data_IF_559114428072
#
_entry.id   IF_559114428072
#
_cell.length_a   1.000
_cell.length_b   1.000
_cell.length_c   1.000
_cell.angle_alpha   90.00
_cell.angle_beta   90.00
_cell.angle_gamma   90.00
#
_symmetry.space_group_name_H-M   'P 1'
#
loop_
_entity.id
_entity.type
_entity.pdbx_description
1 polymer ?
#
# COMPACT_ATOMS: atom_id res chain seq x y z
N UNK A 1 -8.32 -7.12 4.89
CA UNK A 1 -9.72 -5.94 5.50
C UNK A 1 -10.61 -5.79 4.22
N UNK A 2 -11.78 -5.14 4.67
CA UNK A 2 -12.98 -4.67 3.68
C UNK A 2 -12.61 -3.89 2.42
N UNK A 3 -11.45 -2.39 3.13
CA UNK A 3 -11.47 -1.56 2.77
C UNK A 3 -9.86 -1.17 2.20
N UNK A 4 -8.77 -0.75 2.25
CA UNK A 4 -7.70 -0.92 1.90
C UNK A 4 -6.94 -1.28 3.00
N UNK A 5 -5.71 -2.11 2.57
CA UNK A 5 -4.70 -2.54 3.84
C UNK A 5 -3.92 -1.63 4.14
N UNK A 6 -3.75 -0.61 4.00
CA UNK A 6 -2.43 0.46 5.17
C UNK A 6 -3.04 1.80 4.33
N UNK A 7 -3.83 2.66 5.33
CA UNK A 7 -4.26 4.01 4.38
C UNK A 7 -3.25 4.85 5.49
N UNK A 8 -2.72 6.07 4.73
CA UNK A 8 -1.80 6.85 5.63
C UNK A 8 -1.87 8.38 4.51
N UNK A 9 -2.33 9.60 5.58
CA UNK A 9 -2.72 10.73 4.82
C UNK A 9 -4.60 10.87 5.17
N UNK A 10 -4.60 11.95 5.04
CA UNK A 10 -6.15 12.81 4.68
C UNK A 10 -6.21 13.92 4.17
N UNK A 11 -7.37 14.47 3.88
CA UNK A 11 -7.75 15.99 3.29
C UNK A 11 -7.90 16.05 1.88
N UNK A 12 -6.96 15.49 1.14
CA UNK A 12 -7.45 15.38 -0.40
C UNK A 12 -6.76 17.02 -0.75
N UNK A 13 -5.78 17.47 0.05
CA UNK A 13 -5.26 18.56 -0.49
C UNK A 13 -3.34 18.67 -0.54
N UNK A 14 -2.72 19.57 -1.38
CA UNK A 14 -2.02 19.99 -2.17
C UNK A 14 -0.96 20.72 -1.20
N UNK A 15 -1.75 21.35 0.05
CA UNK A 15 -1.09 21.82 0.74
C UNK A 15 -0.60 21.55 1.69
N UNK A 16 0.67 22.18 2.52
CA UNK A 16 0.89 21.43 3.85
C UNK A 16 -0.10 21.13 5.02
N UNK A 17 0.12 19.97 5.11
CA UNK A 17 -0.93 19.30 6.11
C UNK A 17 -0.18 18.93 7.54
N UNK A 18 0.84 19.15 7.31
CA UNK A 18 2.25 18.50 9.01
C UNK A 18 2.46 17.28 8.79
N UNK A 19 1.90 16.55 7.86
CA UNK A 19 2.10 15.45 7.49
C UNK A 19 3.79 14.92 6.32
N UNK A 20 4.28 14.20 6.93
CA UNK A 20 5.57 14.22 6.69
C UNK A 20 6.31 12.90 7.15
N UNK A 21 7.52 12.70 6.25
CA UNK A 21 8.21 11.55 7.01
C UNK A 21 7.75 10.44 7.68
N UNK A 22 6.65 10.38 6.74
CA UNK A 22 6.02 8.77 6.85
C UNK A 22 6.26 7.48 6.21
N UNK A 23 6.85 6.53 7.20
CA UNK A 23 7.50 5.28 6.60
C UNK A 23 6.70 3.97 6.55
N UNK A 24 6.28 3.46 5.42
CA UNK A 24 5.72 2.37 5.56
C UNK A 24 6.50 1.35 4.89
N UNK A 25 7.15 0.63 5.74
CA UNK A 25 8.18 -0.19 5.21
C UNK A 25 8.21 -1.87 6.27
N UNK A 26 8.62 -2.70 4.85
CA UNK A 26 8.07 -4.00 5.05
C UNK A 26 7.30 -4.92 5.60
N UNK A 27 5.91 -4.29 5.20
CA UNK A 27 5.20 -4.96 5.66
C UNK A 27 4.31 -6.24 4.40
N UNK A 28 3.99 -7.29 5.37
CA UNK A 28 3.23 -7.56 4.12
C UNK A 28 1.81 -7.88 4.42
N UNK A 29 0.96 -7.08 3.17
CA UNK A 29 -0.10 -6.73 3.19
C UNK A 29 -1.14 -7.54 2.15
N UNK A 30 -2.16 -8.40 2.78
CA UNK A 30 -3.04 -9.18 1.79
C UNK A 30 -4.00 -8.96 2.51
N UNK A 31 -5.11 -9.75 1.21
CA UNK A 31 -6.53 -10.12 1.40
C UNK A 31 -7.23 -8.37 2.01
N UNK A 32 -7.39 -7.87 1.23
CA UNK A 32 -8.05 -6.12 1.16
C UNK A 32 -9.01 -6.06 0.30
N UNK A 33 -9.52 -4.77 -0.08
CA UNK A 33 -10.76 -4.64 -0.62
C UNK A 33 -11.32 -5.86 -1.06
N UNK A 34 -12.09 -6.06 0.50
CA UNK A 34 -13.02 -7.73 -0.04
C UNK A 34 -14.03 -7.66 -0.28
N UNK A 35 -14.86 -5.94 0.15
CA UNK A 35 -16.18 -5.91 0.36
C UNK A 35 -15.91 -3.99 -0.40
N UNK A 36 -14.83 -3.17 -0.25
CA UNK A 36 -15.05 -2.11 -0.62
C UNK A 36 -14.36 -1.99 -1.87
N UNK A 37 -14.91 -0.81 -2.83
CA UNK A 37 -13.62 -0.57 -3.72
C UNK A 37 -13.04 0.83 -3.40
N UNK A 38 -12.55 1.40 -4.54
CA UNK A 38 -11.76 2.92 -4.52
C UNK A 38 -10.66 2.81 -3.64
N UNK A 39 -9.68 1.56 -3.25
CA UNK A 39 -9.41 1.36 -2.37
C UNK A 39 -7.49 0.63 -2.84
N UNK A 40 -6.60 0.35 -1.90
CA UNK A 40 -5.11 0.37 -1.75
C UNK A 40 -4.75 -0.46 -1.01
N UNK A 41 -3.87 -1.51 -1.45
CA UNK A 41 -3.22 -2.33 -0.33
C UNK A 41 -2.48 -1.54 0.25
N UNK A 42 -1.50 -0.42 -0.54
CA UNK A 42 -1.19 0.55 0.57
C UNK A 42 -2.01 2.48 -0.49
N UNK A 43 -2.72 2.71 0.27
CA UNK A 43 -3.42 3.94 -0.27
C UNK A 43 -2.85 5.15 0.55
N UNK A 44 -2.48 6.08 -0.31
CA UNK A 44 -2.47 7.49 0.49
C UNK A 44 -3.08 8.46 -0.68
N UNK A 45 -3.18 9.68 0.22
CA UNK A 45 -3.54 11.04 -0.10
C UNK A 45 -2.91 11.73 0.31
N UNK A 46 -3.44 13.57 -0.06
CA UNK A 46 -2.57 14.76 0.31
C UNK A 46 -0.86 14.57 0.24
N UNK A 47 -0.18 15.95 0.57
CA UNK A 47 1.16 16.20 0.28
C UNK A 47 1.75 15.63 1.43
N UNK A 48 3.15 14.90 1.56
CA UNK A 48 3.26 14.12 2.12
C UNK A 48 5.13 14.03 2.41
N UNK A 49 5.33 15.47 2.27
CA UNK A 49 7.00 15.36 1.85
C UNK A 49 8.11 14.21 2.87
N UNK A 50 8.96 14.04 2.05
CA UNK A 50 10.03 13.00 2.68
C UNK A 50 9.32 11.35 3.40
N UNK A 51 8.42 11.12 2.74
CA UNK A 51 7.80 10.10 2.87
C UNK A 51 8.21 8.95 2.12
N UNK A 52 8.05 7.54 2.67
CA UNK A 52 8.38 6.29 2.01
C UNK A 52 7.82 5.29 2.16
N UNK A 53 7.48 4.55 0.72
CA UNK A 53 6.42 3.17 1.12
C UNK A 53 7.96 2.22 0.46
N UNK A 54 8.55 1.39 0.90
CA UNK A 54 9.37 0.48 0.83
C UNK A 54 9.68 -0.97 1.15
N UNK A 55 9.88 -1.67 0.09
CA UNK A 55 9.95 -3.38 0.31
C UNK A 55 9.12 -4.26 0.98
N UNK A 56 7.77 -3.48 0.58
CA UNK A 56 6.51 -3.92 1.19
C UNK A 56 5.93 -5.32 0.14
N UNK A 57 5.31 -6.60 0.70
CA UNK A 57 4.98 -7.76 -0.04
C UNK A 57 3.13 -6.82 0.13
N UNK A 58 2.77 -7.20 -1.53
CA UNK A 58 0.72 -6.68 -1.80
C UNK A 58 0.94 -7.67 -2.31
N UNK A 59 -0.22 -8.82 -2.10
CA UNK A 59 -0.90 -9.64 -2.56
C UNK A 59 -2.65 -9.41 -2.47
N UNK A 60 -2.91 -10.69 -3.15
CA UNK A 60 -4.35 -10.86 -2.51
C UNK A 60 -5.52 -10.03 -2.64
N UNK A 61 -5.65 -9.16 -3.48
CA UNK A 61 -6.30 -8.16 -4.45
C UNK A 61 -7.81 -8.42 -3.95
N UNK A 62 -8.67 -7.99 -3.19
CA UNK A 62 -10.20 -8.96 -3.46
C UNK A 62 -10.73 -8.38 -4.37
N UNK A 63 -11.76 -8.63 -4.63
CA UNK A 63 -12.64 -8.23 -5.45
C UNK A 63 -14.37 -7.88 -5.39
N UNK A 64 -14.46 -6.56 -4.76
CA UNK A 64 -15.35 -6.10 -3.89
C UNK A 64 -16.47 -6.14 -4.63
N UNK A 65 -17.74 -6.42 -3.88
CA UNK A 65 -18.97 -7.36 -4.84
C UNK A 65 -19.66 -6.18 -5.62
N UNK A 66 -19.69 -5.14 -5.04
CA UNK A 66 -20.43 -3.98 -5.59
C UNK A 66 -19.40 -2.62 -6.89
N UNK A 67 -17.91 -3.27 -6.72
CA UNK A 67 -16.80 -2.77 -7.74
C UNK A 67 -17.62 -2.37 -9.19
N UNK A 68 -18.06 -1.38 -9.83
CA UNK A 68 -18.35 -0.95 -11.14
C UNK A 68 -16.94 -1.20 -11.83
N UNK A 69 -16.06 -0.44 -11.20
CA UNK A 69 -14.82 -0.20 -12.53
C UNK A 69 -13.78 -0.97 -11.78
N UNK A 70 -12.69 -1.80 -11.53
CA UNK A 70 -11.65 -2.05 -11.47
C UNK A 70 -10.36 -0.83 -10.60
N UNK A 71 -11.37 -0.57 -9.33
CA UNK A 71 -11.01 0.57 -8.36
C UNK A 71 -10.25 0.11 -7.00
N UNK A 72 -9.36 -1.05 -7.60
CA UNK A 72 -8.96 -1.79 -6.48
C UNK A 72 -7.08 -1.91 -6.92
N UNK A 73 -6.07 -1.56 -6.21
CA UNK A 73 -5.16 -1.36 -6.59
C UNK A 73 -3.62 -1.93 -5.64
N UNK A 74 -3.11 -2.74 -6.02
CA UNK A 74 -1.80 -2.77 -5.20
C UNK A 74 -1.56 -1.19 -4.57
N UNK A 75 -1.00 -0.62 -5.24
CA UNK A 75 -0.79 1.18 -4.67
C UNK A 75 -1.45 1.82 -5.16
N UNK A 76 -2.80 3.05 -4.28
CA UNK A 76 -2.90 3.77 -4.82
C UNK A 76 -2.14 5.59 -4.25
N UNK A 77 -2.40 5.86 -5.27
CA UNK A 77 -1.94 7.32 -4.52
C UNK A 77 -3.53 8.24 -5.49
N UNK A 78 -4.08 8.42 -4.30
CA UNK A 78 -5.33 9.65 -4.19
C UNK A 78 -4.95 10.85 -4.16
N UNK A 79 -5.86 11.54 -4.30
CA UNK A 79 -5.53 13.21 -4.82
C UNK A 79 -4.05 13.99 -4.18
N UNK A 80 -3.56 14.52 -4.80
CA UNK A 80 -2.85 15.30 -3.86
C UNK A 80 -1.82 14.49 -3.07
N UNK A 81 -1.46 13.36 -3.41
CA UNK A 81 -0.73 12.47 -2.77
C UNK A 81 1.11 13.12 -3.11
N UNK A 82 1.47 13.58 -2.91
CA UNK A 82 2.91 14.08 -2.93
C UNK A 82 4.22 13.87 -1.97
N UNK A 83 5.67 13.89 -2.31
CA UNK A 83 6.84 13.51 -1.98
C UNK A 83 7.11 12.39 -1.31
N UNK A 84 6.45 11.34 -1.68
CA UNK A 84 7.00 9.93 -1.71
C UNK A 84 7.95 9.26 -2.42
N UNK A 85 8.69 8.35 -1.43
CA UNK A 85 9.48 7.46 -2.66
C UNK A 85 9.36 6.34 -2.58
N UNK A 86 8.38 5.70 -3.26
CA UNK A 86 7.98 4.25 -3.34
C UNK A 86 8.79 3.47 -4.15
N UNK A 87 9.45 2.47 -3.77
CA UNK A 87 10.50 1.54 -3.84
C UNK A 87 10.81 0.09 -3.51
N UNK A 88 11.21 -0.98 -4.24
CA UNK A 88 11.38 -2.17 -4.35
C UNK A 88 9.87 -2.87 -3.69
N UNK A 89 8.77 -2.38 -3.74
CA UNK A 89 7.36 -2.69 -3.30
C UNK A 89 6.94 -4.18 -3.98
N UNK A 90 6.92 -5.29 -3.75
CA UNK A 90 6.40 -6.15 -4.58
C UNK A 90 4.73 -6.24 -4.31
N UNK A 91 4.55 -7.06 -6.15
CA UNK A 91 2.98 -6.95 -5.56
C UNK A 91 3.14 -8.30 -7.55
N UNK A 92 2.33 -9.10 -6.97
CA UNK A 92 2.25 -9.91 -8.62
C UNK A 92 1.93 -9.52 -9.97
N UNK A 93 1.37 -8.31 -9.89
CA UNK A 93 1.17 -7.39 -11.32
C UNK A 93 1.47 -5.81 -10.59
N UNK A 94 1.68 -4.90 -11.86
CA UNK A 94 2.24 -3.74 -11.68
C UNK A 94 1.05 -2.98 -11.75
N UNK A 95 -0.26 -3.45 -10.70
CA UNK A 95 -1.31 -2.23 -10.62
C UNK A 95 -1.98 -1.49 -9.79
N UNK A 96 -1.08 -0.70 -10.71
CA UNK A 96 -0.92 0.86 -9.58
C UNK A 96 -1.82 2.05 -9.98
N UNK A 97 -2.10 2.71 -9.14
CA UNK A 97 -3.34 4.12 -9.65
C UNK A 97 -2.49 5.27 -9.24
N UNK A 98 -2.72 6.55 -9.65
CA UNK A 98 -2.64 8.06 -8.89
C UNK A 98 -3.24 8.80 -9.49
N UNK A 99 -4.46 9.65 -8.75
CA UNK A 99 -5.37 10.63 -8.96
C UNK A 99 -4.99 11.72 -8.62
N UNK A 100 -4.69 12.56 -9.65
CA UNK A 100 -4.25 13.96 -10.08
C UNK A 100 -3.11 13.77 -8.81
N UNK A 101 -2.23 13.16 -8.66
CA UNK A 101 -0.94 13.15 -7.76
C UNK A 101 0.46 14.19 -7.97
N UNK A 102 1.08 14.72 -6.84
CA UNK A 102 1.89 15.98 -6.94
C UNK A 102 2.87 15.37 -7.50
N UNK A 103 4.02 16.39 -8.28
CA UNK A 103 5.18 15.97 -9.29
C UNK A 103 6.59 15.46 -8.24
N UNK A 104 6.18 15.26 -7.31
CA UNK A 104 7.85 15.19 -6.14
C UNK A 104 8.15 13.59 -5.87
N UNK A 105 6.53 12.89 -6.68
CA UNK A 105 6.76 11.29 -6.16
C UNK A 105 7.80 10.48 -7.09
N UNK A 106 8.08 9.40 -6.22
CA UNK A 106 9.61 9.08 -7.36
C UNK A 106 8.97 7.51 -7.10
N UNK A 107 9.10 6.92 -7.81
CA UNK A 107 8.71 5.42 -8.50
C UNK A 107 10.21 4.77 -8.73
N UNK A 108 10.57 3.29 -8.14
CA UNK A 108 11.60 2.69 -8.36
C UNK A 108 11.68 1.51 -8.00
N UNK A 109 11.45 0.20 -9.26
CA UNK A 109 11.77 -1.15 -9.27
C UNK A 109 10.28 -1.70 -8.08
N UNK A 110 8.88 -1.31 -8.90
CA UNK A 110 7.99 -2.07 -8.05
C UNK A 110 7.42 -2.48 -9.06
N UNK A 111 6.63 -4.27 -7.85
CA UNK A 111 6.17 -4.40 -8.97
C UNK A 111 6.35 -6.27 -8.86
N UNK A 112 6.48 -7.05 -9.67
CA UNK A 112 6.90 -8.72 -10.01
C UNK A 112 8.14 -8.85 -9.98
N UNK A 113 9.21 -8.03 -10.18
CA UNK A 113 10.50 -8.09 -10.49
C UNK A 113 11.32 -7.79 -9.35
N UNK A 114 10.70 -7.34 -8.32
CA UNK A 114 11.51 -7.00 -7.30
C UNK A 114 11.55 -8.35 -6.77
N UNK A 115 12.63 -8.79 -6.55
CA UNK A 115 13.58 -9.76 -5.71
C UNK A 115 12.94 -10.70 -4.47
N UNK A 116 12.93 -11.89 -4.68
CA UNK A 116 12.66 -12.58 -4.04
C UNK A 116 13.15 -12.49 -2.61
N UNK A 117 14.05 -12.12 -2.03
CA UNK A 117 14.71 -11.36 -0.74
C UNK A 117 14.18 -10.43 -0.15
N UNK A 118 13.73 -9.13 -1.08
CA UNK A 118 12.84 -8.67 -0.38
C UNK A 118 11.37 -8.96 0.11
N UNK A 119 10.77 -9.80 -0.79
CA UNK A 119 9.50 -10.25 -0.81
C UNK A 119 9.48 -11.07 0.38
N UNK A 120 10.79 -12.32 0.76
CA UNK A 120 10.47 -13.00 1.41
C UNK A 120 10.80 -12.20 2.66
N UNK A 121 11.45 -11.12 3.12
CA UNK A 121 11.80 -10.22 4.10
C UNK A 121 10.10 -9.47 5.11
N UNK A 122 9.69 -9.13 3.89
CA UNK A 122 8.59 -8.36 4.46
C UNK A 122 7.35 -9.22 5.31
N UNK A 123 7.02 -8.44 6.39
CA UNK A 123 6.02 -8.73 7.13
C UNK A 123 6.45 -9.44 8.83
N UNK A 124 6.25 -10.44 9.40
CA UNK A 124 6.69 -10.83 10.80
C UNK A 124 7.99 -11.37 10.38
N UNK A 125 8.91 -10.51 11.43
CA UNK A 125 9.71 -11.00 11.79
C UNK A 125 9.89 -12.48 12.13
N UNK A 126 11.14 -13.48 11.98
CA UNK A 126 11.30 -15.47 12.39
C UNK A 126 10.77 -15.59 14.10
N UNK A 127 11.62 -14.30 14.76
CA UNK A 127 11.22 -14.21 15.98
C UNK A 127 9.30 -14.33 16.44
N UNK A 128 8.79 -13.50 15.99
CA UNK A 128 7.49 -13.25 15.74
C UNK A 128 6.33 -14.50 15.06
N UNK A 129 6.92 -15.46 14.03
CA UNK A 129 6.08 -16.61 13.43
C UNK A 129 5.63 -16.87 14.42
N UNK A 130 5.10 -17.42 15.65
CA UNK A 130 4.07 -17.86 16.85
C UNK A 130 3.20 -16.95 16.86
N UNK A 131 3.08 -15.69 16.49
CA UNK A 131 1.22 -14.74 16.32
C UNK A 131 0.97 -15.17 15.38
N UNK A 132 1.32 -15.88 14.32
CA UNK A 132 0.55 -16.36 12.76
C UNK A 132 -0.42 -17.38 13.56
N UNK A 133 0.04 -17.75 14.10
CA UNK A 133 -1.15 -19.27 14.47
C UNK A 133 -1.69 -18.78 15.65
N UNK A 134 -2.01 -17.90 16.69
CA UNK A 134 -2.70 -17.39 17.39
C UNK A 134 -4.08 -16.58 16.52
N UNK A 135 -3.72 -15.99 15.59
CA UNK A 135 -4.76 -15.32 14.45
C UNK A 135 -6.42 -16.50 14.21
N UNK A 136 -5.64 -17.76 13.85
CA UNK A 136 -6.48 -18.82 13.70
C UNK A 136 -7.38 -19.52 14.49
N UNK A 137 -7.70 -18.93 15.90
CA UNK A 137 -8.28 -19.60 17.05
C UNK A 137 -9.76 -18.57 17.04
N UNK A 138 -9.90 -17.73 16.50
CA UNK A 138 -11.24 -16.85 16.51
C UNK A 138 -11.82 -16.97 15.26
N UNK A 139 -12.40 -17.75 15.05
CA UNK A 139 -13.45 -18.13 13.70
C UNK A 139 -14.95 -18.55 14.42
#
# INVERSE_FOLDING_TARGET
ANYSGICVGWGWTPLDSGMKNNRIHANYVHHFALQLYDAGGLYTLSNQPSSEMTANRIEQLGNAPYATNDRAFYIYFDEATDGYRVKDNWCPEPLFDANRPGPANVWINNGPTVSDSIKSAAGLQPEYNYLKDSIHETN
#
